data_IF_542844370155
#
_entry.id   IF_542844370155
#
_cell.length_a   1.000
_cell.length_b   1.000
_cell.length_c   1.000
_cell.angle_alpha   90.00
_cell.angle_beta   90.00
_cell.angle_gamma   90.00
#
_symmetry.space_group_name_H-M   'P 1'
#
loop_
_entity.id
_entity.type
_entity.pdbx_description
1 polymer ?
#
# COMPACT_ATOMS: atom_id res chain seq x y z
N UNK A 1 21.84 -5.74 1.93
CA UNK A 1 21.34 -6.12 0.63
C UNK A 1 22.68 -5.36 -0.80
N UNK A 2 23.54 -4.73 -0.21
CA UNK A 2 24.56 -4.72 -0.81
C UNK A 2 24.99 -5.70 -1.50
N UNK A 3 25.62 -6.93 -0.73
CA UNK A 3 26.50 -8.12 -0.73
C UNK A 3 25.67 -9.51 -0.74
N UNK A 4 26.14 -10.49 -0.93
CA UNK A 4 25.60 -11.56 -1.16
C UNK A 4 24.58 -12.08 -2.04
N UNK A 5 23.95 -13.10 -2.40
CA UNK A 5 22.48 -13.43 -3.51
C UNK A 5 21.76 -12.22 -3.14
N UNK A 6 21.11 -11.80 -4.34
CA UNK A 6 20.12 -11.43 -4.14
C UNK A 6 18.49 -12.40 -4.84
N UNK A 7 18.83 -13.56 -4.91
CA UNK A 7 17.83 -14.49 -5.04
C UNK A 7 16.68 -14.78 -3.64
N UNK A 8 17.86 -14.93 -2.88
CA UNK A 8 17.11 -15.54 -1.44
C UNK A 8 16.56 -14.23 -0.55
N UNK A 9 17.31 -12.81 -0.60
CA UNK A 9 17.03 -11.76 0.18
C UNK A 9 15.93 -11.08 -0.38
N UNK A 10 15.41 -11.41 -1.95
CA UNK A 10 14.18 -10.30 -2.19
C UNK A 10 13.29 -10.98 -1.81
N UNK A 11 13.11 -12.69 -1.60
CA UNK A 11 12.15 -12.91 -0.86
C UNK A 11 11.53 -12.88 0.81
N UNK A 12 13.11 -13.16 1.10
CA UNK A 12 12.96 -12.85 2.55
C UNK A 12 12.24 -11.48 3.20
N UNK A 13 12.51 -10.43 1.92
CA UNK A 13 12.06 -9.15 2.27
C UNK A 13 10.65 -9.42 1.81
N UNK A 14 10.25 -9.70 0.33
CA UNK A 14 8.90 -9.33 0.15
C UNK A 14 7.95 -10.40 1.01
N UNK A 15 7.91 -11.05 1.36
CA UNK A 15 7.46 -12.43 2.16
C UNK A 15 6.65 -11.52 3.46
N UNK A 16 7.75 -11.20 3.92
CA UNK A 16 6.99 -10.37 5.64
C UNK A 16 6.33 -9.04 4.96
N UNK A 17 6.53 -8.39 3.62
CA UNK A 17 6.20 -7.16 3.76
C UNK A 17 4.44 -7.75 3.01
N UNK A 18 4.34 -8.57 2.10
CA UNK A 18 2.86 -9.41 2.06
C UNK A 18 2.86 -9.74 2.92
N UNK A 19 2.92 -10.65 3.78
CA UNK A 19 2.11 -11.11 5.03
C UNK A 19 1.63 -9.94 6.40
N UNK A 20 2.35 -8.67 6.14
CA UNK A 20 1.85 -7.03 6.72
C UNK A 20 0.41 -6.67 6.21
N UNK A 21 0.79 -6.62 5.09
CA UNK A 21 -0.52 -6.20 3.83
C UNK A 21 -1.77 -7.02 4.39
N UNK A 22 -1.67 -8.22 3.91
CA UNK A 22 -2.80 -9.35 3.99
C UNK A 22 -3.43 -9.23 5.21
N UNK A 23 -2.72 -9.39 6.89
CA UNK A 23 -2.67 -9.35 7.90
C UNK A 23 -3.92 -8.28 8.76
N UNK A 24 -3.25 -6.95 7.69
CA UNK A 24 -4.07 -5.60 7.90
C UNK A 24 -5.07 -5.91 7.37
N UNK A 25 -5.34 -6.24 6.02
CA UNK A 25 -6.91 -6.55 5.59
C UNK A 25 -7.61 -8.08 6.75
N UNK A 26 -6.95 -8.85 7.13
CA UNK A 26 -7.92 -10.19 7.90
C UNK A 26 -8.34 -9.27 9.26
N UNK A 27 -7.74 -7.97 9.72
CA UNK A 27 -7.73 -7.47 10.88
C UNK A 27 -8.90 -6.28 10.53
N UNK A 28 -8.99 -5.63 9.63
CA UNK A 28 -10.18 -4.60 8.89
C UNK A 28 -11.59 -5.57 8.65
N UNK A 29 -10.93 -6.83 8.56
CA UNK A 29 -12.03 -7.71 8.15
C UNK A 29 -12.90 -8.22 9.51
N UNK A 30 -12.32 -8.43 10.41
CA UNK A 30 -12.62 -8.89 11.80
C UNK A 30 -13.09 -7.72 12.28
N UNK A 31 -12.73 -6.18 12.26
CA UNK A 31 -13.64 -5.00 12.62
C UNK A 31 -14.98 -4.81 11.95
N UNK A 32 -15.01 -5.40 10.81
CA UNK A 32 -16.58 -5.01 10.30
C UNK A 32 -17.17 -6.62 11.31
N UNK A 33 -16.81 -7.90 10.73
CA UNK A 33 -17.30 -8.46 11.52
C UNK A 33 -17.78 -8.85 13.33
N UNK A 34 -17.01 -8.08 14.00
CA UNK A 34 -17.60 -7.68 15.51
C UNK A 34 -18.16 -6.77 15.19
N UNK A 35 -18.19 -5.63 14.37
CA UNK A 35 -19.42 -4.89 14.66
C UNK A 35 -20.72 -5.53 13.86
N UNK A 36 -20.87 -5.96 12.91
CA UNK A 36 -21.82 -7.05 12.06
C UNK A 36 -22.65 -7.70 13.08
N UNK A 37 -21.56 -8.55 14.29
CA UNK A 37 -22.05 -9.55 15.00
C UNK A 37 -22.71 -8.65 16.36
N UNK A 38 -22.03 -7.72 17.04
CA UNK A 38 -22.43 -7.54 18.71
C UNK A 38 -23.20 -6.10 18.42
N UNK A 39 -23.55 -5.61 17.46
CA UNK A 39 -23.91 -4.26 17.66
C UNK A 39 -25.38 -4.35 17.33
N UNK A 40 -26.59 -5.46 17.69
CA UNK A 40 -27.82 -5.92 17.53
C UNK A 40 -28.65 -5.06 16.23
N UNK A 41 -29.16 -4.47 16.96
CA UNK A 41 -30.33 -3.52 16.27
C UNK A 41 -29.70 -2.48 15.36
N UNK A 42 -28.84 -1.93 15.87
CA UNK A 42 -27.57 -0.96 14.91
C UNK A 42 -26.39 -1.43 13.70
N UNK A 43 -27.06 -3.24 13.67
CA UNK A 43 -26.13 -3.74 12.71
C UNK A 43 -25.61 -3.18 11.36
N UNK A 44 -26.79 -3.09 10.67
CA UNK A 44 -26.93 -2.17 9.26
C UNK A 44 -26.36 -0.74 9.18
N UNK A 45 -26.93 0.02 10.33
CA UNK A 45 -26.34 1.06 10.26
C UNK A 45 -24.75 1.36 10.74
N UNK A 46 -24.32 1.28 11.58
CA UNK A 46 -23.15 0.57 11.89
C UNK A 46 -22.24 0.20 10.73
N UNK A 47 -22.30 -1.13 10.53
CA UNK A 47 -21.04 -1.68 9.28
C UNK A 47 -21.75 -0.73 7.83
N UNK A 48 -22.43 -0.21 7.62
CA UNK A 48 -22.73 1.29 6.38
C UNK A 48 -21.81 2.21 7.29
N UNK A 49 -22.08 2.42 7.89
CA UNK A 49 -21.11 3.80 8.54
C UNK A 49 -19.67 3.46 8.43
N UNK A 50 -19.10 2.16 8.88
CA UNK A 50 -18.01 1.93 8.67
C UNK A 50 -17.45 1.78 7.06
N UNK A 51 -18.06 1.31 6.41
CA UNK A 51 -18.16 1.49 5.16
C UNK A 51 -17.92 2.28 4.45
N UNK A 52 -18.66 3.42 4.81
CA UNK A 52 -18.81 4.76 4.11
C UNK A 52 -17.24 5.49 4.14
N UNK A 53 -16.92 5.52 5.54
CA UNK A 53 -15.78 6.34 5.86
C UNK A 53 -14.86 5.08 5.56
N UNK A 54 -14.66 4.12 5.27
CA UNK A 54 -13.07 3.20 4.70
C UNK A 54 -12.68 4.15 3.21
N UNK A 55 -13.62 4.30 2.22
CA UNK A 55 -13.31 5.25 1.10
C UNK A 55 -12.22 6.63 1.65
N UNK A 56 -12.83 7.65 2.44
CA UNK A 56 -12.04 8.83 3.13
C UNK A 56 -10.89 8.29 3.79
N UNK A 57 -10.77 7.63 4.20
CA UNK A 57 -9.35 6.96 5.23
C UNK A 57 -8.67 6.34 4.37
N UNK A 58 -9.19 5.74 3.68
CA UNK A 58 -8.12 5.07 2.47
C UNK A 58 -7.23 5.91 1.59
N UNK A 59 -8.40 6.86 0.64
CA UNK A 59 -7.89 8.52 0.30
C UNK A 59 -6.33 9.11 1.23
N UNK A 60 -6.53 9.22 2.31
CA UNK A 60 -5.58 10.14 3.11
C UNK A 60 -4.55 9.33 3.84
N UNK A 61 -5.04 7.73 4.24
CA UNK A 61 -3.59 7.18 4.85
C UNK A 61 -2.89 6.40 3.29
N UNK A 62 -3.00 6.34 2.36
CA UNK A 62 -2.90 5.98 0.90
C UNK A 62 -1.66 7.02 0.43
N UNK A 63 -2.36 8.22 0.75
CA UNK A 63 -1.52 9.84 0.37
C UNK A 63 0.11 9.60 0.83
N UNK A 64 -0.64 9.31 2.17
CA UNK A 64 1.09 9.15 3.29
C UNK A 64 1.56 7.93 3.29
N UNK A 65 1.15 6.93 2.94
CA UNK A 65 1.85 5.78 2.37
C UNK A 65 2.85 6.10 1.53
N UNK A 66 2.55 6.78 0.23
CA UNK A 66 3.15 7.62 -0.98
C UNK A 66 4.46 8.33 -0.15
N UNK A 67 4.34 8.93 0.65
CA UNK A 67 4.88 9.86 1.30
C UNK A 67 6.43 8.89 2.38
N UNK A 68 5.66 8.10 3.17
CA UNK A 68 6.56 7.17 3.72
C UNK A 68 7.61 6.21 2.53
N UNK A 69 7.12 5.95 1.52
CA UNK A 69 7.77 5.23 0.40
C UNK A 69 8.64 6.19 -0.12
N UNK A 70 8.77 7.54 0.20
CA UNK A 70 9.42 8.36 -0.14
C UNK A 70 10.67 8.60 0.80
N UNK A 71 10.24 8.38 2.41
CA UNK A 71 11.32 8.16 2.93
C UNK A 71 12.15 6.65 3.24
N UNK A 72 11.48 6.21 3.07
CA UNK A 72 12.37 4.18 2.64
C UNK A 72 13.06 4.43 1.66
N UNK A 73 13.24 4.99 0.28
CA UNK A 73 13.92 5.65 -0.67
C UNK A 73 14.92 6.61 -0.42
N UNK A 74 14.81 8.02 0.16
CA UNK A 74 15.75 8.70 0.94
C UNK A 74 16.54 7.46 1.62
N UNK A 75 16.16 7.08 2.50
CA UNK A 75 17.12 6.32 3.73
C UNK A 75 17.89 5.47 3.07
N UNK A 76 17.30 4.49 2.07
CA UNK A 76 17.74 3.29 1.65
C UNK A 76 19.03 3.94 0.53
N UNK A 77 18.70 4.98 0.04
CA UNK A 77 20.24 5.44 -0.73
C UNK A 77 21.22 6.01 -0.08
N UNK A 78 21.19 6.92 1.25
CA UNK A 78 21.88 7.19 1.78
C UNK A 78 22.81 6.13 2.72
N UNK A 79 21.73 4.99 2.76
CA UNK A 79 22.85 3.85 3.36
C UNK A 79 23.46 3.23 2.69
N UNK A 80 23.20 3.26 0.87
CA UNK A 80 23.84 2.99 0.24
C UNK A 80 25.14 3.68 -0.10
N UNK A 81 25.32 4.78 0.04
CA UNK A 81 25.86 6.25 -0.25
C UNK A 81 27.15 5.69 1.35
N UNK A 82 26.67 5.18 2.36
CA UNK A 82 27.40 4.81 3.74
C UNK A 82 27.28 6.40 4.86
N UNK A 83 26.41 7.11 3.93
CA UNK A 83 26.21 8.58 4.83
C UNK A 83 25.37 8.56 5.54
N UNK A 84 26.28 7.70 6.61
CA UNK A 84 25.44 7.78 8.21
C UNK A 84 24.70 9.24 8.75
N UNK A 85 25.42 10.31 8.37
CA UNK A 85 24.64 11.13 8.41
C UNK A 85 23.32 12.21 8.18
N UNK A 86 23.26 11.42 6.92
CA UNK A 86 21.93 11.90 5.77
C UNK A 86 21.33 10.71 6.15
N UNK A 87 21.26 9.28 6.57
CA UNK A 87 20.29 8.71 7.04
C UNK A 87 19.97 8.89 8.48
N UNK A 88 20.97 9.72 9.37
CA UNK A 88 20.42 10.04 10.73
C UNK A 88 19.20 11.26 9.91
N UNK A 89 19.49 12.30 9.40
CA UNK A 89 18.60 13.15 9.50
C UNK A 89 16.95 12.84 8.17
N UNK A 90 17.47 11.32 7.40
CA UNK A 90 16.31 11.39 6.90
C UNK A 90 15.42 10.45 7.93
N UNK A 91 15.93 9.52 8.94
CA UNK A 91 15.04 9.21 9.33
C UNK A 91 14.22 9.97 10.74
N UNK A 92 15.23 11.46 11.19
CA UNK A 92 14.63 12.20 12.31
C UNK A 92 13.23 12.61 11.11
N UNK A 93 13.59 13.46 10.37
CA UNK A 93 12.76 14.05 9.67
C UNK A 93 11.79 13.41 9.06
N UNK A 94 11.40 12.05 8.77
CA UNK A 94 10.38 11.30 8.45
C UNK A 94 9.55 10.90 9.83
N UNK A 95 10.05 10.95 11.02
CA UNK A 95 9.34 10.75 12.34
C UNK A 95 8.97 12.12 12.45
N UNK A 96 9.02 13.36 12.39
CA UNK A 96 8.72 14.50 12.67
C UNK A 96 7.68 14.75 11.56
N UNK A 97 7.92 14.09 10.00
CA UNK A 97 6.94 14.04 8.79
C UNK A 97 5.63 13.45 9.28
N UNK A 98 5.70 11.99 9.97
CA UNK A 98 5.00 11.28 10.30
C UNK A 98 3.84 11.97 11.24
N UNK A 99 4.09 12.54 12.10
CA UNK A 99 3.68 13.17 13.63
C UNK A 99 2.70 14.73 12.53
N UNK A 100 3.48 15.34 12.19
CA UNK A 100 3.44 16.92 11.71
C UNK A 100 2.39 16.39 10.81
N UNK A 101 2.62 15.72 9.69
CA UNK A 101 1.71 15.81 8.78
C UNK A 101 0.25 15.10 9.22
N UNK A 102 0.13 13.72 10.33
CA UNK A 102 -0.74 13.21 10.93
C UNK A 102 -1.68 14.10 11.51
N UNK A 103 -0.93 15.18 12.31
CA UNK A 103 -1.89 16.30 13.02
C UNK A 103 -2.56 17.41 11.88
N UNK A 104 -1.89 17.60 10.63
CA UNK A 104 -1.80 18.52 10.23
C UNK A 104 -3.19 18.05 8.78
N UNK A 105 -3.06 16.84 9.17
CA UNK A 105 -4.39 15.68 8.05
C UNK A 105 -5.27 15.59 9.30
N UNK A 106 -5.27 14.94 10.13
CA UNK A 106 -6.54 15.33 11.34
C UNK A 106 -6.91 16.82 11.19
N UNK A 107 -6.58 17.36 11.16
CA UNK A 107 -6.89 19.10 11.42
C UNK A 107 -7.72 19.42 10.57
N UNK A 108 -7.41 18.85 9.09
CA UNK A 108 -7.83 19.49 7.54
C UNK A 108 -9.26 18.53 8.14
N UNK A 109 -9.20 17.13 7.83
CA UNK A 109 -9.98 15.89 8.02
C UNK A 109 -11.40 16.15 8.93
N UNK A 110 -10.80 16.73 10.01
CA UNK A 110 -11.92 17.50 10.34
C UNK A 110 -12.47 18.68 10.33
N UNK A 111 -12.13 19.38 9.61
CA UNK A 111 -12.52 20.46 9.05
C UNK A 111 -13.73 20.31 7.83
N UNK A 112 -13.33 19.23 7.21
CA UNK A 112 -13.83 19.07 6.00
C UNK A 112 -14.85 17.77 6.34
N UNK A 113 -14.87 17.14 7.47
CA UNK A 113 -15.61 15.37 8.07
C UNK A 113 -17.13 15.68 7.38
N UNK A 114 -17.92 16.86 7.76
CA UNK A 114 -19.23 17.10 7.23
C UNK A 114 -19.62 17.44 6.28
N UNK A 115 -18.83 18.12 5.29
CA UNK A 115 -19.00 18.28 3.90
C UNK A 115 -18.58 17.67 3.32
N UNK A 116 -17.68 16.29 3.21
CA UNK A 116 -17.54 15.18 3.17
C UNK A 116 -18.49 13.77 2.62
N UNK A 117 -19.06 13.95 4.37
CA UNK A 117 -19.96 12.86 4.60
C UNK A 117 -21.61 13.24 3.63
N UNK A 118 -21.32 14.79 3.70
CA UNK A 118 -22.65 15.40 3.23
C UNK A 118 -22.44 15.25 1.43
N UNK A 119 -21.01 15.15 1.04
CA UNK A 119 -21.31 14.94 -0.36
C UNK A 119 -20.97 13.39 -0.77
N UNK A 120 -21.07 12.69 0.22
CA UNK A 120 -20.93 11.05 -0.37
C UNK A 120 -22.96 10.74 -0.10
N UNK A 121 -23.45 12.07 0.03
CA UNK A 121 -25.06 11.87 0.32
C UNK A 121 -25.09 10.01 1.35
N UNK A 122 -24.90 10.27 2.55
CA UNK A 122 -24.96 9.37 3.60
C UNK A 122 -26.46 9.39 4.39
N UNK A 123 -26.94 8.61 4.32
CA UNK A 123 -28.36 8.98 4.83
C UNK A 123 -28.39 9.16 6.53
N UNK A 124 -29.13 10.20 6.81
CA UNK A 124 -29.19 10.70 8.01
C UNK A 124 -29.37 9.99 8.92
N UNK A 125 -29.74 8.80 9.17
CA UNK A 125 -29.90 7.45 9.65
C UNK A 125 -28.39 7.20 10.47
N UNK A 126 -27.27 7.25 9.30
CA UNK A 126 -26.10 6.70 9.12
C UNK A 126 -25.24 7.71 9.28
N UNK A 127 -25.41 9.00 9.41
CA UNK A 127 -24.97 9.71 9.43
C UNK A 127 -24.23 10.46 10.64
N UNK A 128 -25.02 10.12 11.95
CA UNK A 128 -24.25 10.73 13.18
C UNK A 128 -23.29 9.37 13.51
N UNK A 129 -23.47 8.26 13.11
CA UNK A 129 -22.49 7.05 13.76
C UNK A 129 -21.16 6.94 12.57
N UNK A 130 -21.50 7.70 11.40
CA UNK A 130 -20.46 7.89 10.04
C UNK A 130 -19.48 8.85 10.64
N UNK A 131 -19.76 10.14 11.22
CA UNK A 131 -19.29 11.15 11.80
C UNK A 131 -18.35 10.80 12.69
N UNK A 132 -19.23 10.28 13.97
CA UNK A 132 -18.27 9.63 15.23
C UNK A 132 -17.14 8.88 14.57
N UNK A 133 -17.32 8.01 14.13
CA UNK A 133 -15.93 7.17 13.80
C UNK A 133 -14.93 7.96 12.92
N UNK A 134 -15.52 8.69 12.30
CA UNK A 134 -14.39 9.11 11.37
C UNK A 134 -13.54 10.62 12.49
N UNK A 135 -14.17 10.82 12.82
CA UNK A 135 -13.57 12.19 14.38
C UNK A 135 -12.41 11.45 14.82
N UNK A 136 -12.43 10.14 15.66
CA UNK A 136 -12.25 9.17 16.31
C UNK A 136 -10.75 8.73 15.28
N UNK A 137 -11.28 8.47 14.53
CA UNK A 137 -10.10 7.98 13.64
C UNK A 137 -9.13 9.01 13.10
N UNK A 138 -9.55 9.81 12.63
CA UNK A 138 -8.66 11.47 12.19
C UNK A 138 -7.91 11.93 13.55
N UNK A 139 -8.59 11.63 14.82
CA UNK A 139 -7.45 12.03 15.71
C UNK A 139 -6.49 11.18 16.22
N UNK A 140 -6.48 9.55 15.69
CA UNK A 140 -5.65 8.72 15.80
C UNK A 140 -4.77 8.52 14.42
N UNK A 141 -4.85 9.59 13.07
CA UNK A 141 -4.14 9.71 12.28
C UNK A 141 -2.40 10.29 12.66
N UNK A 142 -1.96 10.67 13.30
CA UNK A 142 -0.74 10.74 13.70
C UNK A 142 -0.11 9.21 14.38
N UNK A 143 -0.62 8.71 15.28
CA UNK A 143 -0.28 7.43 15.50
C UNK A 143 -0.11 6.40 14.57
N UNK A 144 -1.27 6.28 13.61
CA UNK A 144 -1.36 5.74 12.02
C UNK A 144 -0.34 5.84 11.34
N UNK A 145 -0.05 7.34 10.92
CA UNK A 145 0.96 7.46 9.98
C UNK A 145 2.70 7.17 10.88
N UNK A 146 2.89 7.23 11.89
CA UNK A 146 4.04 7.20 12.81
C UNK A 146 4.49 5.94 12.69
N UNK A 147 3.10 4.62 12.42
CA UNK A 147 3.76 3.57 12.20
C UNK A 147 4.30 3.15 10.84
N UNK A 148 3.29 3.75 9.84
CA UNK A 148 3.59 3.88 8.58
C UNK A 148 5.21 4.56 8.33
N UNK A 149 5.58 5.13 9.22
CA UNK A 149 6.90 6.13 8.23
C UNK A 149 7.82 5.01 9.03
N UNK A 150 7.63 4.58 10.59
CA UNK A 150 8.54 3.65 10.90
C UNK A 150 8.46 2.26 10.48
N UNK A 151 7.96 1.82 9.59
CA UNK A 151 7.84 0.23 9.15
C UNK A 151 8.85 1.08 7.53
N UNK A 152 8.49 1.99 7.15
CA UNK A 152 9.20 2.59 6.07
C UNK A 152 10.64 2.76 6.12
N UNK A 153 10.92 2.69 7.74
CA UNK A 153 12.35 2.91 8.03
C UNK A 153 13.24 1.65 8.28
N UNK A 154 12.23 0.92 8.79
CA UNK A 154 12.93 -0.31 8.99
C UNK A 154 13.21 -1.06 7.44
N UNK A 155 12.26 -1.13 6.61
CA UNK A 155 12.23 -1.18 5.36
C UNK A 155 13.25 -1.05 4.50
N UNK A 156 13.68 0.37 5.09
CA UNK A 156 15.50 1.25 4.23
C UNK A 156 16.24 0.15 4.50
N UNK A 157 16.28 -0.12 5.61
CA UNK A 157 17.67 -1.29 5.65
C UNK A 157 17.31 -3.09 5.61
N UNK A 158 16.20 -2.90 4.91
CA UNK A 158 15.68 -4.58 4.54
C UNK A 158 15.03 -5.28 5.87
N UNK A 159 14.61 -4.97 7.22
CA UNK A 159 13.98 -5.38 8.33
C UNK A 159 12.72 -5.08 8.45
N UNK A 160 11.91 -6.10 7.53
CA UNK A 160 10.69 -6.04 7.37
C UNK A 160 10.13 -7.14 8.38
N UNK A 161 10.86 -8.07 9.19
CA UNK A 161 10.39 -8.58 10.15
C UNK A 161 9.45 -8.24 11.54
N UNK A 162 10.52 -6.76 11.87
CA UNK A 162 10.14 -6.06 12.75
C UNK A 162 8.59 -5.50 12.45
N UNK A 163 8.55 -4.72 11.48
CA UNK A 163 7.12 -4.33 10.97
C UNK A 163 5.94 -5.43 11.06
N UNK A 164 6.66 -6.63 11.12
CA UNK A 164 5.33 -7.57 11.03
C UNK A 164 4.75 -8.25 12.27
N UNK A 165 5.82 -8.26 12.98
CA UNK A 165 5.54 -8.74 14.41
C UNK A 165 5.15 -7.79 15.41
N UNK A 166 5.17 -6.24 14.92
CA UNK A 166 4.22 -5.14 15.57
C UNK A 166 3.20 -5.20 14.86
N UNK A 167 2.76 -5.32 13.84
CA UNK A 167 1.22 -5.19 13.31
C UNK A 167 0.89 -6.86 13.80
N UNK A 168 1.55 -8.16 13.63
CA UNK A 168 0.46 -9.06 14.18
C UNK A 168 0.58 -9.10 16.10
N UNK A 169 1.27 -8.39 16.30
CA UNK A 169 0.88 -8.03 18.13
C UNK A 169 -0.31 -7.22 18.39
N UNK A 170 -0.31 -6.03 17.77
CA UNK A 170 -1.30 -4.85 17.95
C UNK A 170 -2.68 -5.64 17.23
N UNK A 171 -2.57 -6.32 15.87
CA UNK A 171 -3.69 -6.70 15.51
C UNK A 171 -4.70 -7.57 16.05
N UNK A 172 -3.79 -8.64 17.03
CA UNK A 172 -4.21 -9.45 17.85
C UNK A 172 -5.12 -8.88 19.08
N UNK A 173 -3.89 -7.51 19.56
CA UNK A 173 -4.61 -6.29 20.58
C UNK A 173 -5.89 -5.86 19.65
N UNK A 174 -5.96 -5.64 18.59
CA UNK A 174 -7.11 -4.97 18.38
C UNK A 174 -8.62 -5.79 17.72
N UNK A 175 -8.44 -6.76 17.72
CA UNK A 175 -9.34 -7.93 17.94
C UNK A 175 -10.29 -8.02 19.70
N UNK A 176 -8.77 -8.46 20.56
CA UNK A 176 -9.52 -8.18 21.47
C UNK A 176 -9.91 -6.91 21.81
N UNK A 177 -9.31 -5.89 21.55
CA UNK A 177 -10.27 -4.39 21.93
C UNK A 177 -11.86 -4.38 21.33
N UNK A 178 -12.31 -4.76 20.22
CA UNK A 178 -13.24 -4.59 19.70
C UNK A 178 -13.96 -5.54 20.00
N UNK A 179 -13.62 -6.79 20.50
CA UNK A 179 -14.74 -7.67 21.09
C UNK A 179 -14.57 -7.03 22.95
N UNK A 180 -14.10 -6.23 23.27
CA UNK A 180 -14.32 -5.68 24.96
C UNK A 180 -14.95 -4.83 24.70
N UNK A 181 -14.91 -3.83 23.43
CA UNK A 181 -15.46 -2.50 23.44
C UNK A 181 -16.99 -2.69 23.17
N UNK A 182 -17.28 -3.58 22.21
CA UNK A 182 -18.50 -3.56 21.45
C UNK A 182 -19.04 -4.82 21.84
N UNK A 183 -18.66 -5.69 22.35
CA UNK A 183 -19.13 -7.00 22.97
C UNK A 183 -19.66 -6.57 24.31
N UNK A 184 -18.76 -6.63 25.09
CA UNK A 184 -18.09 -6.33 27.08
C UNK A 184 -19.26 -5.30 27.42
N UNK A 185 -18.70 -3.64 26.76
CA UNK A 185 -19.10 -2.36 26.73
C UNK A 185 -20.29 -1.83 25.75
N UNK A 186 -21.14 -2.89 25.38
CA UNK A 186 -22.15 -2.42 24.39
C UNK A 186 -21.66 -1.48 23.34
N UNK A 187 -20.86 -0.59 22.88
CA UNK A 187 -20.27 0.35 21.86
C UNK A 187 -20.48 -0.29 20.78
N UNK A 188 -20.72 1.26 19.92
CA UNK A 188 -20.45 0.80 18.85
C UNK A 188 -19.58 0.77 18.02
N UNK A 189 -19.51 1.62 16.86
CA UNK A 189 -18.60 2.15 15.92
C UNK A 189 -17.68 3.04 16.47
N UNK A 190 -17.66 3.71 17.37
CA UNK A 190 -16.86 4.42 18.39
C UNK A 190 -15.27 3.06 18.94
N UNK A 191 -16.48 2.26 19.69
CA UNK A 191 -15.73 0.86 20.25
C UNK A 191 -14.42 0.50 18.73
N UNK A 192 -15.30 0.13 17.76
CA UNK A 192 -14.08 -0.17 17.22
C UNK A 192 -13.23 0.60 16.45
N UNK A 193 -13.61 2.46 16.33
CA UNK A 193 -12.92 3.11 15.96
C UNK A 193 -11.35 3.55 17.10
N UNK A 194 -11.83 3.66 18.53
CA UNK A 194 -10.92 3.26 20.09
C UNK A 194 -10.19 1.92 19.42
N UNK A 195 -10.79 0.85 19.46
CA UNK A 195 -9.75 -0.45 19.11
C UNK A 195 -8.70 -0.17 18.07
N UNK A 196 -9.00 0.27 16.77
CA UNK A 196 -7.80 0.65 15.85
C UNK A 196 -7.17 1.45 16.22
N UNK A 197 -7.45 2.66 16.62
CA UNK A 197 -6.48 3.96 17.12
C UNK A 197 -5.60 3.47 18.38
N UNK A 198 -5.89 2.59 18.95
CA UNK A 198 -4.87 1.78 20.65
C UNK A 198 -3.73 1.08 19.75
N UNK A 199 -4.46 -0.05 19.27
CA UNK A 199 -3.81 -0.90 18.47
C UNK A 199 -2.85 -0.10 17.32
N UNK A 200 -3.41 0.71 16.45
CA UNK A 200 -2.00 1.45 15.61
C UNK A 200 -0.78 1.92 16.97
N UNK A 201 -1.65 2.74 17.92
CA UNK A 201 -0.64 3.20 18.74
C UNK A 201 0.43 2.42 19.52
N UNK A 202 0.11 1.01 19.68
CA UNK A 202 0.32 0.25 20.25
C UNK A 202 1.74 -0.57 19.25
N UNK A 203 1.73 -0.61 18.33
CA UNK A 203 2.52 -1.12 17.00
C UNK A 203 3.56 0.17 16.80
N UNK A 204 2.96 1.58 16.98
CA UNK A 204 4.23 2.58 16.49
C UNK A 204 4.77 2.61 17.81
N UNK A 205 4.36 2.39 18.92
CA UNK A 205 5.28 2.21 20.14
C UNK A 205 6.29 0.91 20.51
N UNK A 206 5.77 -0.17 19.65
CA UNK A 206 7.02 -1.49 19.88
C UNK A 206 7.88 -0.73 18.47
N UNK A 207 7.50 -0.36 17.49
CA UNK A 207 8.38 0.01 16.34
C UNK A 207 9.00 1.20 16.88
N UNK A 208 8.86 2.30 17.66
CA UNK A 208 9.89 3.65 18.45
C UNK A 208 10.79 2.86 19.54
N UNK A 209 10.14 1.50 20.18
CA UNK A 209 11.39 1.13 21.24
C UNK A 209 12.46 0.35 20.03
N UNK A 210 11.87 -0.40 19.17
CA UNK A 210 12.87 -1.16 18.44
C UNK A 210 14.07 0.45 18.11
N UNK A 211 13.33 1.00 17.32
CA UNK A 211 14.21 2.32 16.58
C UNK A 211 15.09 2.80 17.82
N UNK A 212 14.57 3.13 18.82
CA UNK A 212 15.73 4.08 20.63
C UNK A 212 16.47 2.49 20.71
N UNK A 213 16.16 1.25 20.62
CA UNK A 213 17.36 0.42 20.96
C UNK A 213 18.48 0.16 20.13
N UNK A 214 18.35 -0.28 19.00
CA UNK A 214 18.92 -0.57 17.87
C UNK A 214 20.00 -0.07 17.33
N UNK A 215 21.23 -0.47 17.79
CA UNK A 215 22.66 -0.60 17.01
C UNK A 215 22.82 -0.44 15.57
N UNK A 216 21.66 -0.18 14.96
CA UNK A 216 21.99 0.33 13.52
C UNK A 216 21.69 1.74 13.08
N UNK A 217 22.36 2.38 12.11
CA UNK A 217 22.49 3.45 11.45
C UNK A 217 20.56 4.42 11.78
N UNK A 218 20.24 3.55 11.66
CA UNK A 218 18.15 4.12 12.07
C UNK A 218 18.16 4.29 13.12
N UNK A 219 19.02 4.18 13.99
CA UNK A 219 18.68 4.31 15.37
C UNK A 219 18.33 6.11 15.63
N UNK A 220 16.94 6.06 16.50
CA UNK A 220 16.38 7.36 16.80
C UNK A 220 16.60 7.83 18.27
N UNK A 221 17.16 9.16 17.88
CA UNK A 221 17.72 9.68 19.10
C UNK A 221 16.08 11.00 19.14
N UNK A 222 15.56 10.79 20.50
CA UNK A 222 14.41 11.89 20.82
C UNK A 222 14.62 13.33 20.23
N UNK A 223 16.41 13.35 21.28
CA UNK A 223 16.63 14.89 21.72
C UNK A 223 16.85 15.58 20.32
N UNK A 224 17.51 14.70 19.12
CA UNK A 224 17.93 14.73 17.78
C UNK A 224 17.17 15.29 16.66
N UNK A 225 15.39 14.98 17.40
CA UNK A 225 14.44 15.01 16.32
C UNK A 225 14.30 16.98 15.55
N UNK A 226 14.66 17.00 14.49
CA UNK A 226 14.38 18.13 13.77
C UNK A 226 14.22 17.96 12.45
N UNK A 227 13.46 19.09 11.76
CA UNK A 227 13.46 18.57 9.95
C UNK A 227 14.58 19.01 9.41
N UNK A 228 15.10 18.17 8.52
CA UNK A 228 16.20 18.60 7.45
C UNK A 228 15.61 18.73 6.06
N UNK A 229 16.03 20.42 5.78
CA UNK A 229 15.21 21.09 4.37
C UNK A 229 15.62 19.93 3.47
N UNK A 230 17.02 19.22 3.37
CA UNK A 230 17.04 18.73 2.35
C UNK A 230 16.30 17.39 2.10
N UNK A 231 16.49 16.54 3.06
CA UNK A 231 16.25 15.21 3.49
C UNK A 231 14.44 15.39 3.03
N UNK A 232 13.79 16.73 3.69
CA UNK A 232 12.24 16.49 3.60
C UNK A 232 11.96 16.77 2.04
N UNK A 233 12.56 17.82 1.25
CA UNK A 233 12.77 18.00 -0.11
C UNK A 233 12.65 16.49 -1.14
N UNK A 234 13.74 15.76 -0.43
CA UNK A 234 14.22 14.55 -1.10
C UNK A 234 12.72 13.65 -0.90
N UNK A 235 12.42 13.70 0.68
CA UNK A 235 11.29 12.45 0.37
C UNK A 235 9.84 13.31 0.23
N UNK A 236 10.07 14.37 -0.19
CA UNK A 236 8.42 14.73 -0.99
C UNK A 236 8.66 14.99 -2.35
N UNK A 237 9.67 15.17 -2.81
CA UNK A 237 9.89 15.16 -4.43
C UNK A 237 9.39 13.54 -4.89
N UNK A 238 10.16 12.24 -4.11
CA UNK A 238 9.61 10.70 -4.68
C UNK A 238 8.09 10.32 -4.23
N UNK A 239 7.68 10.93 -2.59
CA UNK A 239 6.99 10.33 -2.23
C UNK A 239 5.25 10.87 -2.31
N UNK A 240 5.57 12.36 -3.06
CA UNK A 240 4.28 12.95 -3.35
C UNK A 240 3.61 12.58 -4.36
N UNK A 241 4.61 12.37 -5.58
CA UNK A 241 4.22 11.63 -6.85
C UNK A 241 3.36 10.42 -6.35
N UNK A 242 4.06 9.34 -5.97
CA UNK A 242 3.84 8.05 -5.29
C UNK A 242 2.63 7.91 -4.82
N UNK A 243 2.18 9.06 -3.51
CA UNK A 243 0.75 9.10 -2.89
C UNK A 243 -0.74 9.53 -3.79
N UNK A 244 -0.02 10.55 -4.75
CA UNK A 244 -1.21 10.87 -5.26
C UNK A 244 -1.36 10.15 -6.20
N UNK A 245 -0.59 9.57 -6.66
CA UNK A 245 -0.75 7.84 -7.66
C UNK A 245 -1.71 6.78 -6.93
N UNK A 246 -1.36 6.82 -5.61
CA UNK A 246 -2.41 5.78 -4.66
C UNK A 246 -3.52 6.54 -4.38
N UNK A 247 -3.92 7.66 -4.45
CA UNK A 247 -5.05 8.57 -3.86
C UNK A 247 -5.71 8.25 -5.08
N UNK A 248 -5.27 8.51 -6.40
CA UNK A 248 -6.44 8.21 -7.65
C UNK A 248 -6.45 7.08 -7.94
N UNK A 249 -5.79 6.09 -7.73
CA UNK A 249 -6.50 4.77 -7.80
C UNK A 249 -7.57 4.71 -6.83
N UNK A 250 -8.04 4.93 -5.99
CA UNK A 250 -8.81 5.09 -4.78
C UNK A 250 -9.69 5.57 -5.54
N UNK A 251 -9.62 6.61 -6.10
CA UNK A 251 -11.01 7.37 -6.34
C UNK A 251 -11.57 6.53 -7.94
N UNK A 252 -10.46 6.04 -9.06
CA UNK A 252 -10.74 5.35 -9.87
C UNK A 252 -11.75 4.45 -9.70
N UNK A 253 -11.80 3.39 -8.97
CA UNK A 253 -12.23 1.77 -8.13
C UNK A 253 -13.46 2.43 -7.43
N UNK A 254 -13.46 4.05 -6.55
CA UNK A 254 -14.89 4.28 -6.19
C UNK A 254 -15.87 4.36 -7.58
N UNK A 255 -15.28 5.53 -8.47
CA UNK A 255 -16.05 5.40 -9.85
C UNK A 255 -16.58 3.94 -10.74
N UNK A 256 -15.78 2.97 -10.71
CA UNK A 256 -16.22 1.88 -11.12
C UNK A 256 -16.71 0.96 -10.44
N UNK A 257 -16.90 1.25 -9.24
CA UNK A 257 -17.83 0.44 -7.96
C UNK A 257 -18.87 1.06 -8.25
N UNK A 258 -19.31 2.18 -8.68
CA UNK A 258 -20.40 3.00 -9.16
C UNK A 258 -20.79 2.38 -10.48
N UNK A 259 -20.13 2.25 -11.37
CA UNK A 259 -20.46 1.45 -12.19
C UNK A 259 -21.29 -0.43 -12.35
N UNK A 260 -20.43 -0.95 -11.29
CA UNK A 260 -20.90 -2.17 -11.10
C UNK A 260 -22.21 -2.18 -9.97
N UNK A 261 -22.57 -1.20 -9.32
CA UNK A 261 -23.69 -1.20 -8.53
C UNK A 261 -24.52 -0.66 -9.59
N UNK A 262 -24.35 -0.16 -11.03
CA UNK A 262 -25.74 0.31 -11.64
C UNK A 262 -26.62 -1.17 -12.35
N UNK A 263 -25.47 -2.15 -11.86
CA UNK A 263 -25.93 -3.55 -12.89
C UNK A 263 -26.66 -4.36 -12.03
N UNK A 264 -27.23 -4.28 -10.86
CA UNK A 264 -27.79 -4.54 -10.14
C UNK A 264 -27.22 -5.29 -8.51
N UNK A 265 -27.98 -5.83 -7.58
CA UNK A 265 -27.38 -6.56 -6.35
C UNK A 265 -26.15 -8.18 -6.37
N UNK A 266 -27.01 -8.55 -7.52
CA UNK A 266 -26.30 -10.11 -7.97
C UNK A 266 -25.04 -9.72 -8.43
N UNK A 267 -24.78 -8.64 -9.19
CA UNK A 267 -23.53 -8.19 -9.81
C UNK A 267 -22.68 -7.56 -8.18
N UNK A 268 -23.03 -6.66 -7.75
CA UNK A 268 -22.75 -5.95 -7.06
C UNK A 268 -22.29 -6.94 -5.75
N UNK A 269 -23.05 -8.17 -5.12
CA UNK A 269 -22.25 -8.66 -4.13
C UNK A 269 -21.07 -9.78 -5.17
N UNK A 270 -21.44 -10.36 -6.01
CA UNK A 270 -20.57 -11.04 -6.75
C UNK A 270 -19.16 -10.42 -6.96
N UNK A 271 -19.40 -8.71 -7.54
CA UNK A 271 -17.78 -8.55 -7.51
C UNK A 271 -17.35 -8.05 -6.16
N UNK A 272 -17.95 -7.64 -5.33
CA UNK A 272 -17.29 -7.18 -3.92
C UNK A 272 -16.90 -8.44 -3.28
N UNK A 273 -17.52 -10.04 -3.18
CA UNK A 273 -17.10 -11.09 -2.82
C UNK A 273 -15.84 -11.49 -3.74
N UNK A 274 -15.35 -11.48 -5.11
CA UNK A 274 -14.49 -11.44 -5.69
C UNK A 274 -13.32 -10.15 -5.42
N UNK A 275 -13.73 -8.89 -5.15
CA UNK A 275 -12.60 -8.54 -4.89
C UNK A 275 -11.74 -8.67 -3.36
N UNK A 276 -12.40 -8.97 -2.64
CA UNK A 276 -11.88 -9.36 -1.27
C UNK A 276 -10.62 -10.60 -1.40
N UNK A 277 -11.14 -11.47 -2.94
CA UNK A 277 -10.38 -12.58 -2.93
C UNK A 277 -8.80 -12.13 -4.02
N UNK A 278 -9.08 -10.85 -4.67
CA UNK A 278 -7.67 -9.91 -5.49
C UNK A 278 -7.15 -9.33 -4.46
N UNK A 279 -7.68 -8.69 -3.49
CA UNK A 279 -6.28 -7.66 -2.42
C UNK A 279 -5.21 -8.66 -2.52
N UNK A 280 -5.55 -9.80 -2.31
CA UNK A 280 -4.54 -10.88 -1.80
C UNK A 280 -3.81 -10.87 -2.72
N UNK A 281 -3.51 -10.85 -3.75
CA UNK A 281 -2.68 -10.83 -5.11
C UNK A 281 -2.26 -9.75 -5.34
N UNK A 282 -2.83 -8.56 -5.15
CA UNK A 282 -1.98 -7.10 -4.92
C UNK A 282 -1.69 -7.14 -3.88
N UNK A 283 -1.54 -7.35 -2.64
CA UNK A 283 -0.32 -7.58 -1.73
C UNK A 283 0.76 -8.07 -1.96
N UNK A 284 0.57 -9.64 -3.20
CA UNK A 284 1.79 -10.03 -3.04
C UNK A 284 2.63 -9.13 -4.26
N UNK A 285 2.07 -8.91 -5.42
CA UNK A 285 2.60 -8.02 -5.96
C UNK A 285 3.29 -6.50 -5.86
N UNK A 286 2.48 -6.41 -5.27
CA UNK A 286 3.10 -4.74 -4.26
C UNK A 286 4.04 -5.18 -3.31
N UNK A 287 4.44 -6.20 -2.66
CA UNK A 287 5.61 -6.53 -1.80
C UNK A 287 7.07 -6.31 -2.74
N UNK A 288 6.78 -6.81 -3.68
CA UNK A 288 8.10 -7.49 -4.77
C UNK A 288 8.45 -5.69 -5.46
N UNK A 289 7.42 -4.66 -6.00
CA UNK A 289 7.77 -3.55 -6.05
C UNK A 289 8.27 -2.79 -5.11
N UNK A 290 8.13 -3.20 -3.38
CA UNK A 290 9.04 -2.28 -2.55
C UNK A 290 10.32 -3.01 -2.06
N UNK A 291 10.31 -4.23 -2.53
CA UNK A 291 11.62 -4.89 -2.79
C UNK A 291 12.47 -4.05 -3.79
N UNK A 292 11.94 -4.27 -5.02
CA UNK A 292 12.88 -3.58 -5.86
C UNK A 292 13.12 -2.16 -5.86
N UNK A 293 12.34 -1.19 -5.25
CA UNK A 293 12.53 0.07 -4.92
C UNK A 293 13.41 -0.49 -3.78
N UNK A 294 13.56 -0.53 -2.63
CA UNK A 294 14.29 -0.64 -1.49
C UNK A 294 15.86 -0.86 -1.86
N UNK A 295 15.64 -1.92 -2.65
CA UNK A 295 16.83 -2.86 -3.26
C UNK A 295 17.92 -1.98 -4.32
N UNK A 296 16.96 -1.40 -5.48
CA UNK A 296 17.35 -0.69 -5.98
C UNK A 296 17.95 0.82 -5.65
N UNK A 297 17.30 1.47 -4.49
CA UNK A 297 17.63 2.47 -4.26
C UNK A 297 19.13 2.20 -3.10
N UNK A 298 19.13 1.40 -2.47
CA UNK A 298 20.70 1.11 -2.02
C UNK A 298 21.90 0.73 -2.48
N UNK A 299 21.66 0.20 -3.66
CA UNK A 299 22.48 -0.26 -4.89
C UNK A 299 22.91 1.02 -5.53
N UNK A 300 21.98 1.73 -5.64
CA UNK A 300 21.91 3.19 -6.72
C UNK A 300 22.96 3.80 -6.08
N UNK A 301 22.65 4.19 -4.47
CA UNK A 301 23.59 4.86 -3.37
C UNK A 301 25.25 4.34 -3.27
N UNK A 302 24.96 2.50 -3.53
CA UNK A 302 26.22 2.26 -3.53
C UNK A 302 27.24 2.48 -4.64
N UNK A 303 26.85 2.68 -5.84
CA UNK A 303 27.00 2.64 -6.95
C UNK A 303 27.02 1.53 -7.85
N UNK A 304 26.47 0.19 -6.98
CA UNK A 304 26.32 -0.85 -7.79
C UNK A 304 25.50 -0.71 -9.08
N UNK A 305 25.26 -0.50 -9.78
CA UNK A 305 24.45 -0.17 -11.01
C UNK A 305 23.95 -1.80 -11.82
N UNK A 306 25.05 -2.48 -11.39
CA UNK A 306 24.69 -3.69 -12.41
C UNK A 306 23.97 -4.29 -11.29
N UNK A 307 23.83 -4.28 -10.01
CA UNK A 307 23.34 -4.93 -9.17
C UNK A 307 21.77 -4.70 -9.33
N UNK A 308 21.44 -3.57 -9.65
CA UNK A 308 20.12 -2.48 -9.89
C UNK A 308 19.29 -3.66 -10.95
N UNK A 309 20.18 -3.36 -12.01
CA UNK A 309 19.44 -4.31 -13.44
C UNK A 309 19.03 -5.44 -12.67
N UNK A 310 20.00 -6.26 -12.12
CA UNK A 310 19.77 -7.51 -11.64
C UNK A 310 18.72 -7.71 -10.53
N UNK A 311 18.77 -7.17 -9.58
CA UNK A 311 17.42 -6.98 -9.06
C UNK A 311 16.14 -6.73 -9.91
N UNK A 312 16.04 -5.73 -10.51
CA UNK A 312 14.82 -5.10 -11.26
C UNK A 312 14.60 -7.24 -12.30
N UNK A 313 15.26 -7.64 -12.56
CA UNK A 313 15.34 -9.01 -12.98
C UNK A 313 14.65 -10.12 -12.03
N UNK A 314 15.18 -10.33 -10.97
CA UNK A 314 15.32 -11.19 -10.19
C UNK A 314 13.91 -10.80 -9.27
N UNK A 315 13.25 -9.29 -9.14
CA UNK A 315 12.02 -9.17 -8.98
C UNK A 315 10.96 -9.94 -9.82
N UNK A 316 11.13 -9.33 -11.00
CA UNK A 316 9.77 -9.73 -11.74
C UNK A 316 9.98 -10.77 -11.84
N UNK A 317 10.37 -11.73 -11.76
CA UNK A 317 11.31 -13.42 -12.22
C UNK A 317 10.39 -13.99 -10.88
N UNK A 318 10.71 -13.42 -10.13
CA UNK A 318 10.34 -14.34 -8.76
C UNK A 318 8.89 -13.74 -8.16
N UNK A 319 8.49 -12.31 -8.75
CA UNK A 319 6.98 -11.94 -8.82
C UNK A 319 6.12 -12.60 -9.56
N UNK A 320 6.86 -13.03 -10.81
CA UNK A 320 6.11 -13.93 -11.61
C UNK A 320 5.40 -15.47 -11.13
N UNK A 321 7.21 -15.65 -10.95
CA UNK A 321 6.34 -17.21 -10.38
C UNK A 321 5.67 -17.12 -9.03
N UNK A 322 5.63 -16.12 -7.56
CA UNK A 322 5.34 -16.19 -6.82
C UNK A 322 3.26 -15.95 -6.82
N UNK A 323 2.94 -15.09 -7.58
CA UNK A 323 1.76 -14.10 -8.23
C UNK A 323 0.83 -15.27 -9.45
N UNK A 324 2.10 -16.18 -9.81
CA UNK A 324 1.73 -17.08 -11.03
C UNK A 324 1.00 -18.18 -10.10
N UNK A 325 1.84 -19.01 -8.99
CA UNK A 325 1.18 -20.09 -8.46
C UNK A 325 0.34 -19.23 -7.24
N UNK A 326 -0.34 -17.82 -7.10
CA UNK A 326 -1.14 -17.49 -6.52
C UNK A 326 -1.93 -17.76 -7.49
N UNK A 327 -2.15 -16.96 -8.98
CA UNK A 327 -3.28 -16.98 -9.61
C UNK A 327 -3.68 -18.31 -10.02
N UNK A 328 -3.17 -19.22 -9.88
CA UNK A 328 -3.36 -20.58 -10.38
C UNK A 328 -4.17 -21.61 -9.12
N UNK A 329 -4.14 -21.09 -7.91
CA UNK A 329 -4.55 -21.68 -6.28
C UNK A 329 -5.93 -20.83 -6.60
N UNK A 330 -5.93 -19.49 -6.90
CA UNK A 330 -6.88 -19.05 -6.71
C UNK A 330 -8.17 -18.72 -7.62
N UNK A 331 -7.57 -19.82 -9.14
CA UNK A 331 -8.57 -19.82 -9.78
C UNK A 331 -9.43 -21.40 -10.05
N UNK A 332 -8.23 -22.12 -9.27
CA UNK A 332 -8.67 -23.75 -9.25
C UNK A 332 -9.37 -23.17 -8.38
N UNK A 333 -9.38 -23.23 -7.10
CA UNK A 333 -10.69 -23.31 -5.68
C UNK A 333 -11.46 -21.76 -6.03
N UNK A 334 -11.44 -21.14 -6.80
CA UNK A 334 -11.97 -19.88 -6.83
C UNK A 334 -13.70 -19.84 -7.02
N UNK A 335 -14.04 -20.86 -7.27
CA UNK A 335 -15.71 -21.06 -6.59
C UNK A 335 -15.82 -21.26 -5.72
N UNK A 336 -15.47 -22.11 -5.10
CA UNK A 336 -15.53 -22.67 -3.47
C UNK A 336 -15.22 -21.23 -2.63
N UNK A 337 -13.80 -20.51 -2.73
CA UNK A 337 -13.40 -19.32 -1.97
C UNK A 337 -14.68 -18.59 -2.17
N UNK A 338 -15.58 -18.21 -3.39
CA UNK A 338 -16.67 -17.34 -3.55
C UNK A 338 -17.96 -17.66 -3.06
N UNK A 339 -18.00 -18.91 -2.55
CA UNK A 339 -18.79 -19.30 -1.57
C UNK A 339 -18.76 -19.07 -0.32
N UNK A 340 -17.34 -19.24 0.25
CA UNK A 340 -17.37 -18.76 1.60
C UNK A 340 -18.22 -17.14 1.87
N UNK A 341 -18.09 -16.78 0.96
CA UNK A 341 -18.53 -14.72 1.02
C UNK A 341 -20.37 -15.17 0.57
N UNK A 342 -20.40 -16.05 -0.29
CA UNK A 342 -22.32 -15.89 -0.48
C UNK A 342 -22.05 -17.05 -1.48
N UNK A 343 -23.10 -18.10 -0.83
CA UNK A 343 -23.76 -19.28 -1.41
C UNK A 343 -24.58 -19.27 -2.67
N UNK A 344 -25.08 -18.17 -2.88
CA UNK A 344 -26.20 -18.02 -4.20
C UNK A 344 -25.06 -18.16 -5.59
N UNK A 345 -25.97 -18.92 -5.90
CA UNK A 345 -24.67 -19.48 -7.11
C UNK A 345 -24.61 -18.74 -8.39
N UNK A 346 -25.63 -18.01 -8.43
CA UNK A 346 -25.56 -16.55 -9.34
C UNK A 346 -24.68 -15.76 -9.25
N UNK A 347 -24.10 -15.33 -7.72
CA UNK A 347 -23.36 -14.43 -6.69
C UNK A 347 -21.91 -15.04 -7.52
N UNK A 348 -21.94 -16.45 -7.57
CA UNK A 348 -20.48 -17.37 -7.58
C UNK A 348 -20.03 -17.25 -9.14
N UNK A 349 -21.12 -17.36 -9.79
CA UNK A 349 -21.25 -17.82 -11.17
C UNK A 349 -20.51 -16.04 -12.10
N UNK A 350 -21.09 -15.01 -11.50
CA UNK A 350 -20.82 -14.10 -11.90
C UNK A 350 -19.08 -13.49 -11.30
N UNK A 351 -18.97 -13.55 -9.84
CA UNK A 351 -17.33 -13.49 -9.41
C UNK A 351 -16.63 -14.31 -9.39
N UNK A 352 -16.60 -15.57 -10.32
CA UNK A 352 -15.95 -16.11 -10.77
C UNK A 352 -15.28 -15.47 -11.99
N UNK A 353 -16.45 -15.06 -13.17
CA UNK A 353 -16.09 -14.37 -14.05
C UNK A 353 -15.53 -13.14 -13.99
N UNK A 354 -15.62 -12.49 -12.63
CA UNK A 354 -14.30 -11.28 -12.35
C UNK A 354 -12.83 -12.26 -12.58
N UNK A 355 -13.12 -13.12 -11.44
CA UNK A 355 -11.40 -13.80 -11.07
C UNK A 355 -10.93 -13.93 -12.38
N UNK A 356 -11.47 -14.89 -13.31
CA UNK A 356 -11.28 -15.25 -14.51
C UNK A 356 -10.56 -14.17 -15.48
N UNK A 357 -11.35 -12.91 -15.17
CA UNK A 357 -10.58 -12.04 -16.27
C UNK A 357 -9.45 -10.91 -15.38
N UNK A 358 -9.29 -10.76 -14.17
CA UNK A 358 -8.59 -9.87 -13.44
C UNK A 358 -7.29 -10.76 -12.99
N UNK A 359 -7.45 -11.85 -12.84
CA UNK A 359 -6.66 -12.27 -12.13
C UNK A 359 -4.98 -12.77 -13.25
N UNK A 360 -5.31 -13.11 -14.45
CA UNK A 360 -4.47 -13.37 -14.95
C UNK A 360 -3.46 -11.71 -15.61
N UNK A 361 -4.28 -10.72 -15.54
CA UNK A 361 -4.07 -9.54 -15.67
C UNK A 361 -3.25 -9.28 -14.95
N UNK A 362 -3.22 -9.39 -13.41
CA UNK A 362 -2.53 -9.40 -12.45
C UNK A 362 -0.86 -9.58 -12.73
N UNK A 363 -0.62 -10.07 -13.66
CA UNK A 363 0.96 -10.23 -14.06
C UNK A 363 1.13 -8.92 -14.83
N UNK A 364 -0.10 -8.22 -15.47
CA UNK A 364 0.92 -6.71 -16.12
C UNK A 364 0.82 -5.99 -14.91
N UNK A 365 0.05 -6.01 -14.17
CA UNK A 365 0.25 -5.02 -12.51
C UNK A 365 1.54 -5.64 -12.22
N UNK A 366 2.18 -6.43 -11.83
CA UNK A 366 3.39 -7.10 -11.28
C UNK A 366 4.34 -6.20 -12.40
N UNK A 367 4.05 -6.43 -13.45
CA UNK A 367 5.33 -5.31 -14.13
C UNK A 367 5.79 -4.14 -14.00
N UNK A 368 4.16 -3.53 -14.15
CA UNK A 368 4.35 -2.01 -14.17
C UNK A 368 5.04 -1.88 -12.54
N UNK A 369 3.96 -2.58 -11.65
CA UNK A 369 4.67 -1.99 -10.29
C UNK A 369 6.06 -2.21 -9.88
N UNK A 370 6.59 -3.24 -10.40
CA UNK A 370 8.18 -3.74 -10.28
C UNK A 370 9.01 -2.57 -11.00
N UNK A 371 8.59 -2.40 -12.23
CA UNK A 371 9.17 -0.85 -13.30
C UNK A 371 9.27 0.20 -12.86
N UNK A 372 8.32 0.56 -11.69
CA UNK A 372 7.80 1.68 -11.20
C UNK A 372 8.50 2.13 -10.21
N UNK A 373 8.27 0.57 -9.48
CA UNK A 373 9.91 0.67 -8.41
C UNK A 373 10.85 0.78 -8.73
N UNK A 374 11.31 0.01 -9.88
CA UNK A 374 12.78 0.41 -9.91
C UNK A 374 13.16 1.82 -10.27
N UNK A 375 12.26 2.53 -10.95
CA UNK A 375 12.56 3.80 -11.52
C UNK A 375 12.32 4.97 -9.57
N UNK A 376 11.74 4.59 -9.21
CA UNK A 376 11.98 5.37 -7.79
C UNK A 376 12.92 5.21 -7.00
N UNK A 377 13.36 3.86 -7.13
CA UNK A 377 14.65 3.38 -6.39
C UNK A 377 15.92 4.11 -6.97
N UNK A 378 15.97 4.74 -8.14
CA UNK A 378 16.88 5.74 -9.09
C UNK A 378 16.21 7.40 -8.67
N UNK A 379 15.26 7.66 -7.63
CA UNK A 379 14.73 8.89 -7.39
C UNK A 379 13.90 9.56 -8.78
N UNK A 380 13.83 9.13 -9.55
CA UNK A 380 12.79 8.85 -10.82
C UNK A 380 10.99 8.24 -10.75
N UNK A 381 10.52 9.27 -9.67
CA UNK A 381 9.31 9.05 -9.19
C UNK A 381 8.10 9.76 -9.98
N UNK A 382 7.83 10.95 -10.42
CA UNK A 382 7.23 11.46 -11.45
C UNK A 382 6.58 10.86 -12.46
N UNK A 383 7.43 10.54 -13.45
CA UNK A 383 6.83 9.58 -14.66
C UNK A 383 6.12 8.84 -14.45
N UNK A 384 6.69 7.97 -13.35
CA UNK A 384 6.13 6.60 -13.37
C UNK A 384 4.78 7.07 -12.96
N UNK A 385 4.28 7.82 -11.91
CA UNK A 385 3.03 8.20 -11.04
C UNK A 385 2.40 8.77 -12.38
N UNK A 386 2.85 9.52 -13.31
CA UNK A 386 1.94 9.97 -13.89
C UNK A 386 1.40 8.84 -14.86
N UNK A 387 2.39 8.20 -15.33
CA UNK A 387 1.91 7.01 -16.74
C UNK A 387 0.64 5.95 -16.11
N UNK A 388 1.50 5.63 -14.84
CA UNK A 388 0.39 4.91 -14.41
C UNK A 388 -0.93 5.44 -14.06
N UNK A 389 -0.88 6.72 -13.19
CA UNK A 389 -2.67 7.63 -13.49
C UNK A 389 -3.47 7.84 -14.84
N UNK A 390 -2.31 8.19 -15.56
CA UNK A 390 -3.01 8.08 -17.06
C UNK A 390 -3.17 6.44 -17.72
N UNK A 391 -2.66 5.56 -17.35
CA UNK A 391 -2.65 4.35 -18.29
C UNK A 391 -4.11 3.62 -17.33
N UNK A 392 -3.77 3.76 -16.06
CA UNK A 392 -4.93 2.84 -15.11
C UNK A 392 -5.98 3.87 -14.91
N UNK A 393 -5.90 4.94 -14.27
CA UNK A 393 -7.29 5.90 -14.17
C UNK A 393 -7.89 6.53 -15.42
N UNK A 394 -7.02 7.18 -16.53
CA UNK A 394 -7.12 7.54 -17.84
C UNK A 394 -7.76 6.71 -18.22
N UNK A 395 -7.99 5.30 -18.88
CA UNK A 395 -7.82 4.42 -19.82
C UNK A 395 -9.44 3.87 -18.69
N UNK A 396 -9.56 3.59 -17.68
CA UNK A 396 -10.89 2.87 -16.86
C UNK A 396 -11.78 4.32 -17.20
N UNK A 397 -11.39 5.51 -16.59
CA UNK A 397 -12.65 6.56 -16.76
C UNK A 397 -12.84 7.24 -18.28
N UNK A 398 -12.21 6.70 -18.98
CA UNK A 398 -12.48 6.66 -20.21
C UNK A 398 -13.61 5.84 -20.78
N UNK A 399 -13.19 4.13 -20.78
CA UNK A 399 -14.17 3.64 -20.95
C UNK A 399 -15.32 3.37 -20.25
N UNK A 400 -15.13 4.23 -18.68
CA UNK A 400 -16.37 4.13 -18.14
C UNK A 400 -17.43 5.57 -18.91
N UNK A 401 -16.98 6.27 -19.50
CA UNK A 401 -17.11 7.48 -20.23
C UNK A 401 -18.09 7.42 -21.46
N UNK A 402 -17.30 6.58 -22.31
CA UNK A 402 -17.20 6.43 -23.93
C UNK A 402 -18.16 4.54 -23.96
N UNK A 403 -17.53 4.07 -23.78
CA UNK A 403 -17.95 2.27 -23.73
C UNK A 403 -18.98 1.73 -23.10
N UNK A 404 -18.68 2.16 -21.76
CA UNK A 404 -19.60 1.39 -21.08
C UNK A 404 -21.40 1.94 -21.13
N UNK A 405 -21.49 3.35 -21.26
CA UNK A 405 -23.08 3.50 -21.91
C UNK A 405 -23.85 2.38 -22.98
N UNK A 406 -22.57 2.41 -24.07
CA UNK A 406 -23.19 1.78 -25.40
C UNK A 406 -23.55 0.05 -24.77
N UNK A 407 -22.79 -0.77 -23.85
CA UNK A 407 -22.82 -2.04 -23.73
C UNK A 407 -22.91 -1.99 -22.49
N UNK A 408 -24.36 -1.65 -21.41
CA UNK A 408 -24.20 -1.96 -19.96
C UNK A 408 -24.05 -3.16 -19.30
N UNK A 409 -23.03 -4.12 -19.62
CA UNK A 409 -22.67 -5.22 -18.84
C UNK A 409 -21.44 -5.81 -18.14
N UNK A 410 -21.65 -6.53 -17.36
CA UNK A 410 -20.62 -6.63 -16.39
C UNK A 410 -19.12 -7.07 -17.14
N UNK A 411 -19.34 -8.04 -17.88
CA UNK A 411 -18.13 -8.70 -18.79
C UNK A 411 -17.58 -7.38 -19.53
N UNK A 412 -18.20 -6.15 -20.19
CA UNK A 412 -17.70 -4.97 -20.60
C UNK A 412 -16.70 -4.41 -19.13
N UNK A 413 -17.40 -4.01 -18.24
CA UNK A 413 -16.73 -3.25 -17.39
C UNK A 413 -15.11 -4.54 -16.74
N UNK A 414 -15.81 -5.79 -16.43
CA UNK A 414 -14.13 -6.40 -16.17
C UNK A 414 -13.08 -6.48 -17.36
N UNK A 415 -13.68 -5.87 -19.16
CA UNK A 415 -12.56 -6.34 -19.90
C UNK A 415 -11.72 -4.76 -19.65
N UNK A 416 -12.13 -3.74 -19.24
CA UNK A 416 -11.13 -2.73 -18.87
C UNK A 416 -10.44 -2.93 -18.23
N UNK A 417 -10.02 -3.92 -17.13
CA UNK A 417 -9.00 -4.27 -16.39
C UNK A 417 -7.67 -4.54 -16.89
N UNK A 418 -8.05 -5.72 -17.99
CA UNK A 418 -6.78 -6.28 -18.41
C UNK A 418 -6.17 -4.93 -19.56
N UNK A 419 -7.27 -4.31 -20.25
CA UNK A 419 -6.78 -3.45 -21.32
C UNK A 419 -6.34 -2.05 -20.46
N UNK A 420 -6.70 -2.06 -19.06
CA UNK A 420 -5.63 -0.91 -18.55
C UNK A 420 -4.26 -1.21 -17.83
N UNK A 421 -4.52 -2.21 -17.54
CA UNK A 421 -3.17 -2.68 -17.03
C UNK A 421 -2.29 -3.13 -17.94
N UNK A 422 -2.43 -3.86 -19.07
CA UNK A 422 -1.28 -4.05 -20.38
C UNK A 422 -0.91 -2.63 -20.60
N UNK A 423 -1.93 -1.79 -20.92
CA UNK A 423 -1.43 -0.54 -21.34
C UNK A 423 -0.41 0.09 -20.61
N UNK A 424 -0.83 0.07 -19.37
CA UNK A 424 0.24 0.48 -18.08
C UNK A 424 1.73 -0.27 -18.08
N UNK A 425 1.49 -0.87 -18.43
CA UNK A 425 2.47 -2.29 -18.20
C UNK A 425 3.94 -1.53 -20.04
N UNK A 426 3.14 -1.34 -20.67
CA UNK A 426 3.32 -0.69 -21.87
C UNK A 426 4.19 0.62 -21.51
N UNK A 427 3.49 1.54 -21.31
CA UNK A 427 3.98 2.75 -20.99
C UNK A 427 4.90 2.57 -20.24
N UNK A 428 4.77 2.07 -19.13
CA UNK A 428 6.38 1.97 -18.00
C UNK A 428 6.79 1.33 -18.50
N UNK A 429 7.09 0.04 -19.94
CA UNK A 429 8.03 -0.40 -20.27
C UNK A 429 9.00 0.77 -20.99
N UNK A 430 7.97 1.22 -21.70
CA UNK A 430 8.65 2.51 -22.66
C UNK A 430 9.30 3.67 -21.79
N UNK A 431 8.72 3.78 -20.70
CA UNK A 431 9.19 4.82 -19.37
C UNK A 431 10.57 4.35 -19.15
N UNK A 432 10.81 3.17 -18.59
CA UNK A 432 11.88 2.35 -18.31
C UNK A 432 13.16 2.32 -19.74
N UNK A 433 12.88 1.80 -20.61
CA UNK A 433 13.20 2.32 -21.87
C UNK A 433 14.22 3.83 -22.52
N UNK A 434 13.62 4.43 -22.25
CA UNK A 434 13.52 6.08 -22.32
C UNK A 434 14.44 6.45 -21.47
N UNK A 435 14.49 6.20 -19.97
CA UNK A 435 15.13 7.19 -18.89
C UNK A 435 16.00 6.42 -19.01
N UNK A 436 16.17 4.75 -19.02
CA UNK A 436 17.20 3.91 -19.16
C UNK A 436 18.58 4.24 -17.71
N UNK A 437 17.96 4.32 -16.97
CA UNK A 437 18.75 4.45 -15.28
C UNK A 437 20.15 3.93 -15.34
N UNK A 438 19.92 2.59 -15.47
CA UNK A 438 21.59 1.79 -15.59
C UNK A 438 22.47 2.28 -16.78
N UNK A 439 21.87 2.85 -17.79
CA UNK A 439 22.87 3.43 -19.03
C UNK A 439 23.40 4.37 -18.55
N UNK A 440 22.34 5.42 -18.15
CA UNK A 440 22.26 6.85 -17.59
C UNK A 440 23.72 7.03 -16.31
N UNK A 441 23.52 5.85 -15.63
CA UNK A 441 24.18 6.54 -14.45
C UNK A 441 25.66 5.14 -14.54
N UNK A 442 25.80 4.83 -15.65
CA UNK A 442 27.03 3.87 -15.39
C UNK A 442 28.01 3.78 -14.93
N UNK A 443 28.03 5.39 -15.09
CA UNK A 443 29.62 6.19 -14.93
C UNK A 443 29.96 6.25 -13.48
N UNK A 444 28.90 5.57 -12.53
CA UNK A 444 28.83 6.00 -11.15
C UNK A 444 28.92 4.35 -11.07
N UNK A 445 29.33 3.22 -11.78
CA UNK A 445 29.62 1.98 -11.44
C UNK A 445 31.21 1.93 -10.54
N UNK A 446 31.17 1.29 -9.68
CA UNK A 446 32.41 0.95 -9.09
C UNK A 446 32.89 0.15 -10.32
N UNK A 447 34.58 0.41 -9.96
CA UNK A 447 35.42 -0.73 -11.10
C UNK A 447 36.03 -2.21 -9.55
N UNK A 448 35.12 -3.50 -10.15
CA UNK A 448 35.41 -4.09 -9.57
C UNK A 448 36.85 -4.75 -9.65
N UNK A 449 38.05 -3.97 -9.77
CA UNK A 449 39.49 -3.80 -9.93
C UNK A 449 40.16 -2.94 -9.30
N UNK A 450 39.81 -1.89 -8.76
CA UNK A 450 40.80 -1.31 -7.79
C UNK A 450 40.71 -1.26 -6.30
N UNK A 451 40.11 -2.17 -5.61
CA UNK A 451 40.70 -2.25 -4.54
C UNK A 451 41.92 -3.39 -4.09
N UNK A 452 42.02 -4.70 -5.16
CA UNK A 452 43.07 -5.45 -5.06
C UNK A 452 44.54 -5.09 -4.97
N UNK A 453 44.33 -4.01 -6.32
CA UNK A 453 46.10 -3.35 -6.37
C UNK A 453 46.71 -2.75 -5.18
N UNK A 454 46.01 -2.47 -4.16
CA UNK A 454 46.47 -1.75 -3.01
C UNK A 454 47.01 -1.95 -2.08
N UNK A 455 47.12 -3.81 -1.93
CA UNK A 455 48.23 -4.32 -1.01
C UNK A 455 48.79 -5.55 -1.37
N UNK A 456 49.20 -5.27 -2.10
CA UNK A 456 50.39 -6.06 -3.12
C UNK A 456 51.52 -4.85 -3.90
N UNK A 457 51.91 -3.95 -2.69
CA UNK A 457 52.79 -2.89 -3.38
C UNK A 457 53.53 -2.04 -2.08
#
# INVERSE_FOLDING_TARGET
MLHGTLWDKIPRFAVPVAATAILSQLFNAADIAVIGNFTGELRTVAVAAVGTNSSIISLIVNLFIGIALGANVTIAHAIGEKNDTMVHHAVHTSIVVAVLGGLIAAGIGELFAVPLLNQLNVPDDVFPLALLYLRIYLAGLPVILLYNFEAAVFRSVGETKIPLIALTASGVLNVILNLFFVAALHMSVDGVAIATVLSNAVSAAILWGFLLKTDKVIRLEPKKLRIDGLCLKQILRIGVPAGVQSAMFSIANIVIQGAINSLGTVVMAASSAAYNIEVITYDIFNSFSQACTTFVGQNFGAGEIKRCKKTLLLCLLEGIISLGVAIALILFFGKSLLTIFNGDPQVVETGYIRLMLIMPSHLFSLCYEVLSGYLRGFEISLPPAVLTMLGVCGVRLSWLRWVFPQYKTFMNIMLVFPISLATTALLMLAAVLYFRPSRRYAHLQKSDGAASAKIEG
#
